data_IF_358599313806
#
_entry.id   IF_358599313806
#
_cell.length_a   1.000
_cell.length_b   1.000
_cell.length_c   1.000
_cell.angle_alpha   90.00
_cell.angle_beta   90.00
_cell.angle_gamma   90.00
#
_symmetry.space_group_name_H-M   'P 1'
#
loop_
_entity.id
_entity.type
_entity.pdbx_description
1 polymer ?
#
# COMPACT_ATOMS: atom_id res chain seq x y z
N UNK A 1 -20.47 -6.76 -11.96
CA UNK A 1 -19.34 -7.69 -11.31
C UNK A 1 -20.05 -6.96 -9.88
N UNK A 2 -20.22 -8.19 -8.88
CA UNK A 2 -20.07 -8.36 -7.08
C UNK A 2 -18.87 -8.41 -7.07
N UNK A 3 -18.11 -7.89 -5.84
CA UNK A 3 -16.82 -8.76 -5.56
C UNK A 3 -17.37 -10.47 -4.63
N UNK A 4 -16.56 -10.87 -4.79
CA UNK A 4 -17.10 -12.37 -4.16
C UNK A 4 -15.45 -12.87 -4.12
N UNK A 5 -15.16 -13.76 -3.22
CA UNK A 5 -14.15 -14.15 -2.68
C UNK A 5 -13.31 -15.17 -3.82
N UNK A 6 -14.47 -16.19 -4.26
CA UNK A 6 -14.09 -16.77 -5.48
C UNK A 6 -13.68 -16.35 -6.34
N UNK A 7 -14.26 -15.29 -6.98
CA UNK A 7 -13.76 -14.43 -8.43
C UNK A 7 -12.25 -14.17 -7.79
N UNK A 8 -11.81 -13.51 -6.54
CA UNK A 8 -10.78 -13.21 -6.13
C UNK A 8 -9.37 -14.79 -6.95
N UNK A 9 -10.03 -15.43 -5.66
CA UNK A 9 -9.08 -16.94 -6.19
C UNK A 9 -9.04 -17.08 -7.16
N UNK A 10 -9.85 -17.00 -8.70
CA UNK A 10 -10.03 -17.12 -9.48
C UNK A 10 -8.24 -16.98 -10.32
N UNK A 11 -8.37 -15.82 -9.90
CA UNK A 11 -7.40 -14.75 -10.13
C UNK A 11 -5.84 -14.46 -9.79
N UNK A 12 -5.79 -15.55 -8.58
CA UNK A 12 -4.50 -15.78 -7.64
C UNK A 12 -4.18 -15.03 -6.77
N UNK A 13 -5.77 -14.23 -6.15
CA UNK A 13 -5.71 -13.52 -5.51
C UNK A 13 -6.33 -14.03 -3.85
N UNK A 14 -5.74 -13.82 -2.59
CA UNK A 14 -6.43 -14.68 -1.67
C UNK A 14 -6.44 -14.05 -0.55
N UNK A 15 -7.46 -14.26 0.40
CA UNK A 15 -7.42 -13.38 1.82
C UNK A 15 -7.86 -14.87 2.94
N UNK A 16 -6.80 -14.15 3.90
CA UNK A 16 -7.31 -14.74 5.32
C UNK A 16 -7.48 -14.17 6.50
N UNK A 17 -8.41 -14.29 6.93
CA UNK A 17 -9.07 -13.54 7.97
C UNK A 17 -9.00 -13.92 9.32
N UNK A 18 -8.26 -15.48 9.33
CA UNK A 18 -8.15 -16.47 10.65
C UNK A 18 -6.95 -15.35 11.11
N UNK A 19 -6.57 -15.08 12.60
CA UNK A 19 -5.59 -14.75 13.36
C UNK A 19 -4.53 -15.98 13.23
N UNK A 20 -3.82 -16.20 12.46
CA UNK A 20 -2.82 -17.28 12.32
C UNK A 20 -2.46 -17.94 13.65
N UNK A 21 -3.07 -19.20 14.52
CA UNK A 21 -2.99 -19.74 15.45
C UNK A 21 -1.07 -20.61 14.96
N UNK A 22 -0.79 -21.21 16.45
CA UNK A 22 0.37 -22.07 16.44
C UNK A 22 0.27 -23.55 15.19
N UNK A 23 -1.30 -23.45 14.85
CA UNK A 23 -0.99 -24.78 14.04
C UNK A 23 -1.85 -24.85 12.68
N UNK A 24 -1.70 -23.65 12.21
CA UNK A 24 -1.41 -22.71 11.00
C UNK A 24 0.07 -23.15 10.12
N UNK A 25 0.31 -23.15 9.08
CA UNK A 25 1.33 -23.03 8.19
C UNK A 25 2.35 -21.57 8.78
N UNK A 26 3.03 -21.64 9.10
CA UNK A 26 4.32 -20.50 9.27
C UNK A 26 3.98 -19.54 8.53
N UNK A 27 4.18 -18.10 8.64
CA UNK A 27 4.21 -17.12 7.68
C UNK A 27 5.44 -17.11 7.46
N UNK A 28 6.23 -16.56 5.75
CA UNK A 28 7.28 -16.44 5.55
C UNK A 28 8.07 -15.85 6.32
N UNK A 29 9.17 -16.03 6.45
CA UNK A 29 10.04 -15.07 7.68
C UNK A 29 10.15 -14.17 6.85
N UNK A 30 10.84 -13.46 5.86
CA UNK A 30 10.34 -12.06 5.61
C UNK A 30 9.11 -11.47 6.27
N UNK A 31 8.01 -12.23 5.66
CA UNK A 31 6.31 -11.68 6.13
C UNK A 31 6.46 -11.22 7.52
N UNK A 32 6.91 -12.37 8.80
CA UNK A 32 6.89 -12.64 9.80
C UNK A 32 7.63 -11.29 10.82
N UNK A 33 8.98 -11.23 9.83
CA UNK A 33 9.95 -10.41 10.54
C UNK A 33 9.07 -8.89 9.99
N UNK A 34 8.20 -8.57 9.36
CA UNK A 34 6.81 -7.12 8.96
C UNK A 34 6.29 -7.24 10.00
N UNK A 35 5.46 -8.73 10.57
CA UNK A 35 4.56 -8.57 11.32
C UNK A 35 4.85 -8.25 12.43
N UNK A 36 5.75 -8.46 13.40
CA UNK A 36 6.74 -8.10 14.26
C UNK A 36 7.55 -6.83 14.20
N UNK A 37 7.92 -6.58 13.27
CA UNK A 37 8.30 -4.93 13.55
C UNK A 37 6.50 -3.82 13.23
N UNK A 38 5.90 -4.40 12.69
CA UNK A 38 4.36 -4.07 12.58
C UNK A 38 3.55 -3.54 14.37
N UNK A 39 3.51 -4.98 14.97
CA UNK A 39 3.24 -5.11 16.45
C UNK A 39 3.68 -5.01 17.29
N UNK A 40 5.72 -4.38 17.05
CA UNK A 40 6.31 -4.17 17.87
C UNK A 40 5.87 -3.31 19.02
N UNK A 41 5.23 -3.26 20.19
CA UNK A 41 4.27 -2.24 21.55
C UNK A 41 5.82 -1.93 22.33
N UNK A 42 6.73 -2.80 22.33
CA UNK A 42 8.04 -2.85 23.18
C UNK A 42 8.23 -1.54 24.12
N UNK A 43 8.52 -0.50 22.86
CA UNK A 43 9.14 0.75 23.63
C UNK A 43 7.68 1.64 24.17
N UNK A 44 6.63 1.19 24.71
CA UNK A 44 5.44 2.07 25.10
C UNK A 44 4.94 1.40 26.44
N UNK A 45 4.86 2.85 27.25
CA UNK A 45 4.02 2.67 28.31
C UNK A 45 2.42 2.48 27.88
N UNK A 46 1.57 1.87 28.16
CA UNK A 46 -0.13 1.97 27.94
C UNK A 46 -0.64 2.61 28.94
N UNK A 47 0.11 3.64 29.50
CA UNK A 47 -0.28 4.68 30.72
C UNK A 47 -1.60 4.78 30.57
N UNK A 48 -2.44 5.64 31.36
CA UNK A 48 -4.09 6.10 31.31
C UNK A 48 -4.12 6.81 30.22
N UNK A 49 -5.24 6.38 29.44
CA UNK A 49 -5.72 7.23 28.03
C UNK A 49 -5.62 8.48 28.04
N UNK A 50 -4.75 8.82 27.12
CA UNK A 50 -4.48 10.70 27.13
C UNK A 50 -5.92 11.33 26.70
N UNK A 51 -5.77 12.77 26.58
CA UNK A 51 -7.23 13.41 26.11
C UNK A 51 -7.41 13.28 24.56
N UNK A 52 -6.63 13.40 23.81
CA UNK A 52 -6.64 12.06 22.57
C UNK A 52 -6.93 11.40 22.59
N UNK A 53 -7.04 10.40 22.96
CA UNK A 53 -7.45 8.87 23.06
C UNK A 53 -8.62 8.81 23.31
N UNK A 54 -9.23 9.29 24.59
CA UNK A 54 -10.58 9.42 24.72
C UNK A 54 -11.61 10.71 23.65
N UNK A 55 -11.00 11.53 22.93
CA UNK A 55 -11.68 12.26 22.05
C UNK A 55 -11.83 11.35 20.60
N UNK A 56 -11.00 10.66 20.40
CA UNK A 56 -11.30 9.51 19.26
C UNK A 56 -12.03 8.46 19.68
N UNK A 57 -12.24 7.98 21.16
CA UNK A 57 -13.15 7.01 21.47
C UNK A 57 -14.53 7.19 21.36
N UNK A 58 -14.44 8.35 22.21
CA UNK A 58 -16.01 9.35 22.04
C UNK A 58 -16.47 9.62 20.45
N UNK A 59 -15.83 10.01 19.44
CA UNK A 59 -16.38 10.45 18.29
C UNK A 59 -16.53 9.08 17.75
N UNK A 60 -15.99 7.95 17.67
CA UNK A 60 -16.05 6.31 17.34
C UNK A 60 -17.33 6.03 17.98
N UNK A 61 -17.40 6.38 19.13
CA UNK A 61 -18.71 5.74 19.83
C UNK A 61 -19.96 6.42 19.30
N UNK A 62 -19.63 7.95 19.40
CA UNK A 62 -20.93 8.88 18.60
C UNK A 62 -21.16 8.40 17.02
N UNK A 63 -19.99 7.92 16.14
CA UNK A 63 -20.34 7.51 14.93
C UNK A 63 -21.25 6.15 15.05
N UNK A 64 -20.65 5.00 15.85
CA UNK A 64 -21.54 4.09 15.82
C UNK A 64 -22.38 3.91 16.19
N UNK A 65 -23.32 5.02 17.39
CA UNK A 65 -24.50 5.02 17.75
C UNK A 65 -25.03 5.89 17.13
N UNK A 66 -24.70 6.76 15.87
CA UNK A 66 -25.57 7.53 15.28
C UNK A 66 -26.01 6.94 13.63
N UNK A 67 -25.34 5.94 13.42
CA UNK A 67 -25.44 5.39 12.00
C UNK A 67 -25.26 6.27 11.03
N UNK A 68 -24.15 7.09 10.86
CA UNK A 68 -23.76 7.87 10.27
C UNK A 68 -23.65 7.54 8.44
N UNK A 69 -23.38 8.10 7.50
CA UNK A 69 -22.62 7.60 6.23
C UNK A 69 -21.39 7.52 6.27
N UNK A 70 -20.65 6.72 5.17
CA UNK A 70 -19.66 6.32 4.66
C UNK A 70 -18.47 6.95 5.14
N UNK A 71 -18.82 8.64 4.51
CA UNK A 71 -17.94 9.81 4.42
C UNK A 71 -17.45 9.82 5.80
N UNK A 72 -18.57 9.88 6.43
CA UNK A 72 -18.18 10.50 7.94
C UNK A 72 -16.78 9.84 8.66
N UNK A 73 -17.25 8.08 8.30
CA UNK A 73 -16.25 7.36 9.16
C UNK A 73 -14.93 7.47 8.47
N UNK A 74 -14.53 7.86 7.22
CA UNK A 74 -13.73 7.86 6.18
C UNK A 74 -12.94 9.24 6.62
N UNK A 75 -14.13 10.59 7.13
CA UNK A 75 -12.91 11.69 7.42
C UNK A 75 -13.11 11.55 8.85
N UNK A 76 -13.56 10.14 9.54
CA UNK A 76 -12.69 9.70 11.02
C UNK A 76 -11.22 9.28 11.13
N UNK A 77 -11.65 8.49 10.21
CA UNK A 77 -9.75 7.49 10.02
C UNK A 77 -8.88 8.59 9.26
N UNK A 78 -9.09 9.30 8.59
CA UNK A 78 -8.23 10.59 7.78
C UNK A 78 -8.28 11.47 8.92
N UNK A 79 -8.91 11.85 9.88
CA UNK A 79 -8.55 13.30 10.84
C UNK A 79 -7.86 12.93 12.05
N UNK A 80 -8.01 11.53 12.17
CA UNK A 80 -7.45 10.86 13.71
C UNK A 80 -6.19 9.95 13.42
N UNK A 81 -6.10 9.03 12.08
CA UNK A 81 -5.20 8.31 12.71
C UNK A 81 -4.23 8.47 10.52
N UNK A 82 -5.26 8.57 9.93
CA UNK A 82 -3.83 8.86 8.29
C UNK A 82 -3.30 10.40 8.28
N UNK A 83 -4.57 11.19 8.56
CA UNK A 83 -3.52 12.65 8.35
C UNK A 83 -2.71 12.72 9.50
N UNK A 84 -2.78 12.31 10.34
CA UNK A 84 -1.37 12.60 11.33
C UNK A 84 -0.16 11.84 10.86
N UNK A 85 -0.49 11.17 10.28
CA UNK A 85 0.80 9.90 9.52
C UNK A 85 1.46 11.25 8.31
N UNK A 86 0.03 11.42 7.80
CA UNK A 86 0.83 12.53 6.74
C UNK A 86 1.57 14.12 6.51
N UNK A 87 0.94 14.71 8.03
CA UNK A 87 1.43 15.96 8.56
C UNK A 87 2.61 15.55 9.01
N UNK A 88 3.40 14.17 9.59
CA UNK A 88 4.77 13.64 9.96
C UNK A 88 5.62 13.68 9.25
N UNK A 89 5.16 13.01 7.97
CA UNK A 89 6.14 13.24 6.70
C UNK A 89 6.00 14.20 5.64
N UNK A 90 4.64 14.80 5.79
CA UNK A 90 4.54 16.16 4.60
C UNK A 90 5.44 17.02 5.01
N UNK A 91 6.00 17.99 4.10
CA UNK A 91 7.21 19.05 4.22
C UNK A 91 6.23 20.51 3.75
N UNK A 92 5.06 20.46 3.66
CA UNK A 92 4.34 21.93 3.33
C UNK A 92 3.69 22.21 4.46
N UNK A 93 3.34 21.34 5.80
CA UNK A 93 3.10 21.98 6.73
C UNK A 93 3.94 23.17 7.76
N UNK A 94 3.65 24.45 7.18
CA UNK A 94 4.23 25.90 7.99
C UNK A 94 5.26 25.76 8.94
N UNK A 95 6.41 24.66 8.63
CA UNK A 95 7.79 25.11 9.15
C UNK A 95 8.43 25.64 8.75
N UNK A 96 8.92 27.18 8.48
CA UNK A 96 9.60 28.05 8.05
C UNK A 96 10.96 27.45 7.79
N UNK A 97 11.20 26.54 9.04
CA UNK A 97 12.65 25.93 9.10
C UNK A 97 13.03 24.92 8.76
N UNK A 98 13.58 24.95 7.53
CA UNK A 98 14.76 24.06 6.86
C UNK A 98 14.45 22.88 6.68
N UNK A 99 13.77 22.12 5.73
CA UNK A 99 13.35 20.85 5.34
C UNK A 99 14.13 20.80 4.97
N UNK A 100 15.70 19.96 5.86
CA UNK A 100 16.52 19.04 5.32
C UNK A 100 16.48 18.63 3.95
N UNK A 101 17.21 18.91 2.85
CA UNK A 101 17.29 17.38 1.99
C UNK A 101 16.82 16.17 2.26
N UNK A 102 17.49 15.90 3.41
CA UNK A 102 17.73 14.22 4.19
C UNK A 102 15.97 13.93 4.32
N UNK A 103 15.18 15.22 4.90
CA UNK A 103 13.87 14.97 5.15
C UNK A 103 12.60 14.97 3.79
N UNK A 104 13.45 15.41 3.06
CA UNK A 104 12.11 15.69 1.26
C UNK A 104 12.89 14.14 0.80
N UNK A 105 14.33 13.77 0.72
CA UNK A 105 14.46 12.29 0.22
C UNK A 105 14.19 11.10 0.92
N UNK A 106 14.54 11.47 1.98
CA UNK A 106 14.39 10.25 2.53
C UNK A 106 13.07 9.76 3.39
N UNK A 107 12.25 10.92 3.90
CA UNK A 107 11.33 10.37 4.68
C UNK A 107 10.02 11.01 4.52
N UNK A 108 9.76 11.31 2.78
CA UNK A 108 8.95 12.29 2.37
C UNK A 108 8.16 10.49 1.75
N UNK A 109 6.99 11.11 1.53
CA UNK A 109 5.70 10.02 1.59
C UNK A 109 4.29 11.07 0.39
N UNK A 110 4.44 9.78 -0.46
CA UNK A 110 3.20 11.17 -1.36
C UNK A 110 1.82 9.82 -1.15
N UNK A 111 0.77 10.34 -1.23
CA UNK A 111 -0.62 9.60 -1.49
C UNK A 111 -1.68 9.44 -2.08
N UNK A 112 -2.30 8.81 -2.69
CA UNK A 112 -3.68 9.10 -3.65
C UNK A 112 -4.60 8.40 -3.53
N UNK A 113 -5.97 8.58 -3.50
CA UNK A 113 -7.04 8.59 -3.10
C UNK A 113 -8.08 8.31 -4.28
N UNK A 114 -9.02 7.80 -4.26
CA UNK A 114 -10.08 6.94 -5.24
C UNK A 114 -9.70 7.31 -6.62
N UNK A 115 -8.24 6.33 -7.13
CA UNK A 115 -7.89 6.53 -8.50
C UNK A 115 -7.87 5.22 -8.79
N UNK A 116 -8.42 5.07 -10.04
CA UNK A 116 -8.14 4.01 -11.42
C UNK A 116 -6.71 3.39 -11.85
N UNK A 117 -6.05 2.29 -10.93
CA UNK A 117 -5.07 1.93 -11.31
C UNK A 117 -4.69 1.45 -12.71
N UNK A 118 -4.86 2.37 -13.73
CA UNK A 118 -4.48 1.87 -15.48
C UNK A 118 -3.54 1.04 -15.79
N UNK A 119 -2.11 0.80 -14.96
CA UNK A 119 -1.32 -0.55 -15.31
C UNK A 119 -1.77 -1.86 -15.47
N UNK A 120 -3.30 -1.84 -14.34
CA UNK A 120 -3.96 -3.18 -14.70
C UNK A 120 -5.38 -3.26 -14.84
N UNK A 121 -5.28 -2.61 -16.24
CA UNK A 121 -6.37 -2.33 -16.62
C UNK A 121 -6.70 -3.25 -18.13
N UNK A 122 -7.16 -4.09 -17.75
CA UNK A 122 -6.84 -5.64 -18.69
C UNK A 122 -7.92 -5.80 -19.86
N UNK A 123 -8.41 -4.10 -20.19
CA UNK A 123 -8.69 -4.21 -22.01
C UNK A 123 -8.18 -4.80 -22.82
N UNK A 124 -6.57 -5.31 -22.79
CA UNK A 124 -5.44 -6.02 -23.32
C UNK A 124 -5.87 -7.16 -23.01
N UNK A 125 -6.14 -8.08 -22.15
CA UNK A 125 -6.25 -9.63 -21.56
C UNK A 125 -7.47 -10.26 -21.33
N UNK A 126 -7.96 -11.20 -21.63
CA UNK A 126 -8.82 -11.92 -22.29
C UNK A 126 -9.36 -12.81 -20.95
N UNK A 127 -9.11 -12.21 -19.53
CA UNK A 127 -9.77 -12.84 -18.58
C UNK A 127 -10.32 -11.46 -17.89
N UNK A 128 -11.77 -11.54 -17.83
CA UNK A 128 -12.39 -10.39 -17.82
C UNK A 128 -13.24 -10.18 -16.48
N UNK A 129 -12.76 -11.20 -15.23
CA UNK A 129 -12.82 -11.31 -14.26
C UNK A 129 -12.49 -10.54 -12.64
N UNK A 130 -11.85 -9.53 -12.60
CA UNK A 130 -11.41 -8.82 -12.16
C UNK A 130 -11.65 -7.59 -12.21
N UNK A 131 -12.18 -6.62 -11.19
CA UNK A 131 -11.91 -5.17 -11.71
C UNK A 131 -10.88 -4.68 -11.32
N UNK A 132 -10.55 -3.53 -12.36
CA UNK A 132 -9.24 -2.78 -12.00
C UNK A 132 -9.37 -2.23 -10.68
N UNK A 133 -7.88 -2.61 -10.41
CA UNK A 133 -7.67 -1.69 -8.29
C UNK A 133 -8.45 -0.55 -8.57
N UNK A 134 -9.00 0.23 -7.68
CA UNK A 134 -9.18 1.75 -7.25
C UNK A 134 -9.64 1.90 -5.48
N UNK A 135 -8.46 1.71 -4.71
CA UNK A 135 -8.29 1.67 -3.39
C UNK A 135 -8.70 3.55 -2.88
N UNK A 136 -9.29 3.67 -1.97
CA UNK A 136 -10.17 4.83 -1.46
C UNK A 136 -9.24 5.83 -0.99
N UNK A 137 -7.84 4.63 -0.60
CA UNK A 137 -6.48 5.33 0.16
C UNK A 137 -5.09 4.71 -0.27
N UNK A 138 -4.38 5.29 -0.54
CA UNK A 138 -2.81 4.27 -1.09
C UNK A 138 -2.15 5.59 -0.51
N UNK A 139 -1.25 5.06 0.38
CA UNK A 139 0.40 5.61 0.36
C UNK A 139 1.20 4.95 -0.06
N UNK A 140 2.49 5.72 -0.67
CA UNK A 140 3.35 5.15 -2.07
C UNK A 140 4.45 6.19 -1.64
N UNK A 141 5.48 5.88 -2.50
CA UNK A 141 6.78 6.41 -2.44
C UNK A 141 6.72 7.27 -3.81
N UNK A 142 7.68 8.78 -3.64
CA UNK A 142 7.64 9.66 -3.94
C UNK A 142 7.94 9.31 -5.34
N UNK A 143 7.76 9.80 -6.67
CA UNK A 143 8.63 9.83 -8.14
C UNK A 143 9.06 11.82 -7.75
N UNK A 144 10.51 11.70 -8.17
CA UNK A 144 11.23 13.23 -8.45
C UNK A 144 11.54 13.24 -9.59
N UNK A 145 10.82 14.57 -10.03
CA UNK A 145 11.28 15.44 -11.17
C UNK A 145 11.90 16.73 -11.24
N UNK A 146 12.69 17.41 -11.62
CA UNK A 146 13.72 18.42 -11.29
C UNK A 146 12.85 19.39 -11.76
N UNK A 147 11.88 19.88 -11.92
CA UNK A 147 11.51 20.32 -12.93
C UNK A 147 10.22 20.79 -12.36
N UNK A 148 9.69 20.08 -11.06
CA UNK A 148 7.98 19.57 -10.36
C UNK A 148 8.64 20.53 -9.17
N UNK A 149 7.62 21.33 -8.54
CA UNK A 149 7.21 21.75 -7.21
C UNK A 149 8.39 21.61 -6.21
N UNK A 150 9.09 22.32 -6.37
CA UNK A 150 10.04 22.60 -4.67
C UNK A 150 9.65 22.87 -3.96
N UNK A 151 9.80 22.29 -2.82
CA UNK A 151 9.32 23.05 -1.21
C UNK A 151 9.64 24.62 -1.39
N UNK A 152 9.14 25.79 -0.44
CA UNK A 152 9.31 27.01 -0.62
C UNK A 152 10.41 26.73 0.36
N UNK A 153 11.45 26.67 -0.06
CA UNK A 153 12.58 27.50 0.68
C UNK A 153 12.75 28.89 0.24
N UNK A 154 12.91 29.55 2.17
CA UNK A 154 13.01 31.00 1.40
C UNK A 154 14.38 31.38 1.27
N UNK A 155 15.71 30.55 1.61
CA UNK A 155 17.04 31.38 1.08
C UNK A 155 17.42 30.56 -0.22
N UNK A 156 17.94 31.78 -0.94
CA UNK A 156 18.18 31.29 -2.61
C UNK A 156 19.07 30.23 -2.70
N UNK A 157 19.85 30.15 -1.99
CA UNK A 157 21.11 28.71 -2.02
C UNK A 157 20.44 27.56 -1.95
N UNK A 158 19.51 27.73 -0.92
CA UNK A 158 19.11 26.50 -0.54
C UNK A 158 17.11 26.47 -1.39
N UNK A 159 17.35 27.18 -2.56
CA UNK A 159 16.16 26.96 -3.72
C UNK A 159 16.77 25.91 -4.79
N UNK A 160 18.07 25.99 -5.14
CA UNK A 160 19.03 25.60 -6.00
C UNK A 160 19.41 24.48 -5.62
N UNK A 161 19.36 23.74 -4.60
CA UNK A 161 19.92 22.21 -4.37
C UNK A 161 19.29 21.23 -5.32
N UNK A 162 17.98 21.09 -6.07
CA UNK A 162 17.62 20.31 -6.72
C UNK A 162 18.27 20.33 -8.13
N UNK A 163 18.85 21.62 -8.59
CA UNK A 163 19.57 21.82 -10.05
C UNK A 163 21.04 21.45 -9.70
N UNK A 164 21.36 21.22 -8.24
CA UNK A 164 23.10 20.72 -8.44
C UNK A 164 22.60 19.10 -8.64
N UNK A 165 23.68 18.34 -9.28
CA UNK A 165 23.57 17.39 -9.74
C UNK A 165 23.42 16.02 -8.77
N UNK A 166 21.69 15.39 -9.51
CA UNK A 166 20.92 15.07 -8.43
C UNK A 166 21.93 13.82 -7.72
N UNK A 167 21.72 13.87 -6.26
CA UNK A 167 22.16 12.73 -5.69
C UNK A 167 22.46 11.41 -6.48
N UNK A 168 23.51 10.49 -6.65
CA UNK A 168 23.07 9.03 -6.44
C UNK A 168 21.93 8.56 -5.67
N UNK A 169 21.80 9.22 -4.27
CA UNK A 169 21.13 8.46 -3.69
C UNK A 169 19.22 8.86 -3.97
N UNK A 170 18.86 9.78 -4.86
CA UNK A 170 17.51 10.05 -4.92
C UNK A 170 17.25 9.63 -6.64
N UNK A 171 18.59 9.32 -7.48
CA UNK A 171 18.57 9.06 -9.09
C UNK A 171 17.50 8.22 -9.51
N UNK A 172 17.41 6.77 -8.46
CA UNK A 172 16.62 5.43 -8.48
C UNK A 172 15.20 6.05 -9.20
N UNK A 173 14.38 6.80 -7.99
CA UNK A 173 13.34 7.29 -8.01
C UNK A 173 13.11 8.81 -8.99
N UNK A 174 14.23 8.90 -9.79
CA UNK A 174 14.01 10.08 -10.73
C UNK A 174 12.38 9.41 -11.81
N UNK A 175 12.07 10.52 -12.15
CA UNK A 175 11.37 10.36 -13.59
C UNK A 175 11.62 9.83 -14.63
N UNK A 176 12.71 10.67 -14.86
CA UNK A 176 13.56 10.20 -15.95
C UNK A 176 14.18 8.62 -16.19
N UNK A 177 14.77 8.82 -14.89
CA UNK A 177 15.09 7.02 -14.58
C UNK A 177 14.17 5.86 -15.21
N UNK A 178 13.35 6.11 -13.95
CA UNK A 178 11.76 5.17 -14.17
C UNK A 178 11.33 5.05 -15.85
N UNK A 179 11.07 6.08 -16.36
CA UNK A 179 10.09 6.21 -17.94
C UNK A 179 11.26 5.36 -18.31
N UNK A 180 12.42 5.64 -18.45
CA UNK A 180 13.59 5.04 -19.10
C UNK A 180 13.57 3.38 -19.15
N UNK A 181 13.73 2.85 -17.77
CA UNK A 181 13.66 1.82 -17.53
C UNK A 181 11.86 1.09 -18.30
N UNK A 182 11.11 2.02 -17.77
CA UNK A 182 9.73 1.34 -18.29
C UNK A 182 9.98 0.80 -19.72
N UNK A 183 11.06 1.55 -20.14
CA UNK A 183 10.63 1.27 -21.50
C UNK A 183 11.36 -0.25 -21.75
N UNK A 184 12.02 -0.90 -21.14
CA UNK A 184 12.76 -2.39 -20.85
C UNK A 184 11.48 -3.00 -19.81
N UNK A 185 10.64 -2.58 -19.27
CA UNK A 185 9.68 -3.37 -18.82
C UNK A 185 9.75 -3.44 -17.36
N UNK A 186 10.08 -2.62 -16.36
CA UNK A 186 9.71 -1.47 -15.16
C UNK A 186 8.48 -1.54 -15.25
N UNK A 187 7.94 -1.55 -14.34
CA UNK A 187 6.38 -0.87 -14.35
C UNK A 187 6.59 -0.13 -12.61
N UNK A 188 6.99 0.91 -12.18
CA UNK A 188 7.30 1.55 -11.19
C UNK A 188 6.05 2.16 -10.23
N UNK A 189 4.28 2.00 -11.06
CA UNK A 189 3.50 2.60 -10.74
C UNK A 189 2.44 1.88 -10.98
N UNK A 190 1.24 2.47 -10.17
CA UNK A 190 0.44 1.38 -10.78
C UNK A 190 -0.63 2.27 -11.66
N UNK A 191 0.09 3.54 -12.41
CA UNK A 191 -0.90 4.74 -13.19
C UNK A 191 0.28 4.01 -14.55
N UNK A 192 -0.49 4.25 -15.42
CA UNK A 192 0.07 4.31 -16.92
C UNK A 192 0.26 5.95 -17.64
N UNK A 193 1.34 6.49 -16.64
CA UNK A 193 1.22 8.04 -16.99
C UNK A 193 2.86 8.15 -17.23
N UNK A 194 3.81 6.90 -17.73
CA UNK A 194 5.22 7.13 -17.97
C UNK A 194 5.30 7.15 -19.26
N UNK A 195 4.07 7.21 -20.09
CA UNK A 195 3.83 7.22 -21.65
C UNK A 195 3.98 9.01 -21.69
N UNK A 196 3.72 9.73 -20.58
CA UNK A 196 3.39 10.89 -21.07
C UNK A 196 4.69 11.97 -21.36
N UNK A 197 5.04 13.19 -22.19
CA UNK A 197 6.37 13.65 -22.50
C UNK A 197 6.51 14.55 -21.33
N UNK A 198 5.60 15.19 -20.27
CA UNK A 198 5.68 15.71 -18.72
C UNK A 198 5.03 15.14 -17.94
N UNK A 199 5.60 14.82 -16.77
CA UNK A 199 4.34 14.71 -15.26
C UNK A 199 3.50 15.70 -14.90
N UNK A 200 2.55 15.55 -14.63
CA UNK A 200 1.89 16.50 -13.42
C UNK A 200 2.32 16.10 -11.94
N UNK A 201 1.67 16.71 -11.15
CA UNK A 201 1.86 16.71 -9.86
C UNK A 201 1.55 15.47 -9.19
N UNK A 202 0.74 14.97 -9.32
CA UNK A 202 -0.21 13.63 -9.44
C UNK A 202 0.13 12.57 -9.93
N UNK A 203 1.31 12.43 -10.98
CA UNK A 203 1.63 12.00 -11.64
C UNK A 203 2.88 11.05 -11.15
N UNK A 204 3.47 12.04 -9.93
CA UNK A 204 4.73 11.52 -9.21
C UNK A 204 4.74 10.34 -8.10
N UNK A 205 3.87 9.28 -8.45
CA UNK A 205 3.47 8.55 -7.53
C UNK A 205 4.20 7.42 -8.16
N UNK A 206 4.91 6.39 -7.12
CA UNK A 206 5.67 5.28 -7.46
C UNK A 206 5.15 4.17 -6.17
N UNK A 207 5.80 2.61 -6.58
CA UNK A 207 5.76 1.64 -5.42
C UNK A 207 4.14 2.02 -3.67
N UNK A 208 3.27 1.68 -4.32
CA UNK A 208 2.60 1.54 -3.25
C UNK A 208 3.17 0.79 -2.24
N UNK A 209 3.08 1.74 -0.91
CA UNK A 209 3.70 0.44 0.54
C UNK A 209 2.58 0.57 1.28
N UNK A 210 1.26 0.98 1.39
CA UNK A 210 -0.08 0.69 1.93
C UNK A 210 -1.34 0.84 1.34
N UNK A 211 -1.75 0.27 1.52
CA UNK A 211 -3.19 0.20 1.05
C UNK A 211 -4.28 1.00 1.97
N UNK A 212 -5.30 1.42 1.54
CA UNK A 212 -6.55 1.59 2.80
C UNK A 212 -7.82 1.39 2.38
N UNK A 213 -8.67 0.39 2.47
CA UNK A 213 -10.22 0.45 2.16
C UNK A 213 -10.90 0.63 3.46
N UNK A 214 -11.61 1.06 3.18
CA UNK A 214 -12.94 1.43 4.02
C UNK A 214 -14.48 1.41 3.57
N UNK A 215 -15.20 0.81 4.35
CA UNK A 215 -16.93 0.72 4.11
C UNK A 215 -17.50 0.89 5.51
N UNK A 216 -18.89 1.60 4.90
CA UNK A 216 -19.74 2.21 6.38
C UNK A 216 -19.82 1.03 6.98
N UNK A 217 -20.49 1.36 8.44
CA UNK A 217 -20.95 0.30 9.61
C UNK A 217 -22.96 0.72 8.98
N UNK A 218 -23.58 -0.33 8.99
CA UNK A 218 -24.78 -0.22 8.88
C UNK A 218 -25.53 0.83 9.85
N UNK A 219 -26.48 2.04 8.97
CA UNK A 219 -27.19 2.51 9.88
C UNK A 219 -28.79 1.75 10.41
N UNK A 220 -28.94 2.45 11.13
CA UNK A 220 -30.36 1.34 11.59
C UNK A 220 -31.94 1.75 10.69
N UNK A 221 -31.00 2.76 9.30
CA UNK A 221 -32.13 3.57 8.47
C UNK A 221 -31.58 2.95 6.93
N UNK A 222 -32.87 1.88 6.59
CA UNK A 222 -32.82 1.63 4.94
C UNK A 222 -31.96 1.62 3.98
N UNK A 223 -31.40 0.25 3.20
CA UNK A 223 -31.05 0.90 1.83
C UNK A 223 -29.92 0.27 1.48
N UNK A 224 -29.06 -0.96 2.08
CA UNK A 224 -28.75 -1.76 1.04
C UNK A 224 -28.91 -3.08 1.49
N UNK A 225 -29.41 -3.84 0.79
CA UNK A 225 -29.85 -5.52 0.90
C UNK A 225 -28.83 -6.15 2.05
N UNK A 226 -27.56 -5.94 1.78
CA UNK A 226 -26.47 -6.83 2.24
C UNK A 226 -26.39 -6.84 3.78
N UNK A 227 -25.80 -7.73 3.85
CA UNK A 227 -25.29 -8.34 6.01
C UNK A 227 -24.03 -7.60 6.03
N UNK A 228 -24.17 -7.71 7.48
CA UNK A 228 -22.56 -7.11 7.69
C UNK A 228 -21.67 -8.41 7.04
N UNK A 229 -21.38 -9.48 7.02
CA UNK A 229 -20.40 -10.21 6.37
C UNK A 229 -20.49 -10.10 5.06
N UNK A 230 -21.19 -9.45 4.73
CA UNK A 230 -21.00 -8.89 2.72
C UNK A 230 -20.71 -7.60 2.49
N UNK A 231 -20.50 -6.95 3.91
CA UNK A 231 -19.46 -5.46 3.72
C UNK A 231 -18.63 -5.79 3.74
N UNK A 232 -18.25 -6.75 4.52
CA UNK A 232 -16.64 -7.44 4.53
C UNK A 232 -15.73 -8.22 3.79
N UNK A 233 -16.83 -8.93 3.31
CA UNK A 233 -16.30 -9.51 2.37
C UNK A 233 -16.06 -8.58 0.93
N UNK A 234 -17.25 -7.35 1.22
CA UNK A 234 -16.42 -6.99 -0.23
C UNK A 234 -15.14 -5.97 0.06
N UNK A 235 -14.79 -5.32 1.42
CA UNK A 235 -13.86 -4.39 1.88
C UNK A 235 -12.98 -5.08 1.56
N UNK A 236 -12.51 -6.77 1.63
CA UNK A 236 -11.34 -7.83 1.80
C UNK A 236 -10.78 -8.28 0.65
N UNK A 237 -11.83 -8.23 -0.67
CA UNK A 237 -11.67 -8.57 -1.69
C UNK A 237 -11.08 -7.38 -2.54
N UNK A 238 -11.87 -6.00 -2.33
CA UNK A 238 -11.03 -4.82 -2.56
C UNK A 238 -9.62 -4.61 -2.21
N UNK A 239 -9.28 -4.81 -0.82
CA UNK A 239 -8.16 -4.24 -0.59
C UNK A 239 -7.18 -5.75 -0.85
N UNK A 240 -7.74 -6.93 -0.83
CA UNK A 240 -6.68 -8.08 -1.54
C UNK A 240 -6.58 -7.69 -2.95
N UNK A 241 -7.41 -7.36 -3.91
CA UNK A 241 -7.08 -6.69 -5.05
C UNK A 241 -6.36 -5.82 -4.92
N UNK A 242 -5.81 -4.36 -4.50
CA UNK A 242 -5.50 -3.51 -4.57
C UNK A 242 -3.92 -4.18 -4.33
N UNK A 243 -3.81 -4.34 -2.75
CA UNK A 243 -2.39 -4.57 -2.21
C UNK A 243 -1.75 -6.32 -3.12
N UNK A 244 -2.48 -6.50 -3.60
CA UNK A 244 -2.10 -7.72 -4.61
C UNK A 244 -1.55 -7.50 -5.71
N UNK A 245 -2.10 -6.48 -6.22
CA UNK A 245 -1.55 -5.84 -7.55
C UNK A 245 0.17 -4.71 -7.24
N UNK A 246 -0.40 -4.37 -5.82
CA UNK A 246 0.90 -3.92 -5.36
C UNK A 246 2.20 -4.33 -5.50
N UNK A 247 2.26 -5.75 -4.54
CA UNK A 247 3.15 -6.99 -4.24
C UNK A 247 3.63 -7.30 -6.12
N UNK A 248 2.27 -7.11 -6.89
CA UNK A 248 3.01 -7.60 -8.40
C UNK A 248 3.96 -6.65 -8.85
N UNK A 249 4.17 -5.30 -8.63
CA UNK A 249 4.74 -4.02 -8.61
C UNK A 249 6.33 -4.74 -8.21
N UNK A 250 5.76 -4.82 -6.81
CA UNK A 250 7.19 -4.86 -5.91
C UNK A 250 8.11 -6.36 -6.62
N UNK A 251 7.11 -7.52 -7.40
CA UNK A 251 7.51 -8.66 -7.99
C UNK A 251 8.47 -8.32 -9.17
N UNK A 252 7.65 -7.41 -9.68
CA UNK A 252 8.33 -6.44 -11.24
C UNK A 252 9.90 -6.09 -10.91
N UNK A 253 9.56 -5.54 -9.89
CA UNK A 253 10.59 -4.56 -9.34
C UNK A 253 12.04 -5.24 -9.07
N UNK A 254 11.73 -6.65 -8.52
CA UNK A 254 12.58 -7.83 -7.96
C UNK A 254 13.32 -8.45 -8.92
N UNK A 255 13.00 -8.14 -9.89
CA UNK A 255 13.17 -9.01 -11.07
C UNK A 255 14.66 -9.49 -11.33
N UNK A 256 15.53 -8.54 -11.50
CA UNK A 256 16.86 -8.81 -10.83
C UNK A 256 17.29 -8.90 -9.94
N UNK A 257 16.48 -8.90 -9.18
CA UNK A 257 17.31 -9.75 -7.91
C UNK A 257 17.32 -10.98 -7.30
N UNK A 258 18.63 -11.21 -6.34
CA UNK A 258 19.20 -12.79 -5.84
C UNK A 258 17.29 -13.52 -5.29
N UNK A 259 17.36 -14.58 -6.12
CA UNK A 259 15.77 -15.31 -5.68
C UNK A 259 16.16 -15.84 -4.02
N UNK A 260 15.61 -14.89 -3.23
CA UNK A 260 15.61 -15.36 -1.83
C UNK A 260 14.38 -17.19 -1.57
N UNK A 261 14.94 -17.53 -0.49
CA UNK A 261 14.11 -18.76 -0.26
C UNK A 261 12.84 -17.66 0.22
N UNK A 262 11.65 -18.89 0.01
CA UNK A 262 10.13 -18.38 0.41
C UNK A 262 10.10 -16.84 -0.58
N UNK A 263 10.28 -16.68 -1.79
CA UNK A 263 10.17 -15.11 -2.28
C UNK A 263 10.63 -14.02 -1.39
N UNK A 264 11.55 -14.01 -0.58
CA UNK A 264 11.61 -12.88 0.07
C UNK A 264 11.97 -12.09 0.01
N UNK A 265 12.74 -12.08 -0.94
CA UNK A 265 12.94 -10.70 -2.57
C UNK A 265 12.24 -9.85 -2.98
N UNK A 266 10.86 -10.34 -2.92
CA UNK A 266 9.33 -9.67 -3.12
C UNK A 266 8.79 -9.14 -1.74
N UNK A 267 9.34 -7.72 -1.80
CA UNK A 267 8.94 -7.03 -0.46
C UNK A 267 6.88 -7.41 -0.26
N UNK A 268 6.92 -7.76 0.80
CA UNK A 268 4.81 -7.35 0.82
C UNK A 268 4.57 -6.20 0.98
N UNK A 269 2.67 -6.27 1.09
CA UNK A 269 2.14 -4.37 1.18
C UNK A 269 1.63 -4.75 2.49
N UNK A 270 1.59 -4.01 3.45
CA UNK A 270 0.61 -3.83 4.32
C UNK A 270 -0.79 -3.14 3.97
N UNK A 271 -1.71 -3.49 4.31
CA UNK A 271 -3.18 -3.36 4.27
C UNK A 271 -3.94 -3.20 5.19
N UNK A 272 -5.13 -1.60 5.37
CA UNK A 272 -5.82 -2.12 6.22
C UNK A 272 -7.65 -1.44 6.07
N UNK A 273 -7.95 -2.39 6.69
CA UNK A 273 -9.85 -1.99 5.92
C UNK A 273 -10.44 -2.26 7.33
N UNK A 274 -11.45 -1.26 7.15
CA UNK A 274 -12.35 -0.83 8.17
C UNK A 274 -13.55 -0.71 7.63
N UNK A 275 -14.26 -1.42 8.99
CA UNK A 275 -15.71 -1.45 8.78
C UNK A 275 -16.77 -0.78 9.96
N UNK A 276 -17.04 0.74 9.44
CA UNK A 276 -16.90 1.30 10.89
C UNK A 276 -15.85 1.36 11.81
N UNK A 277 -15.98 1.12 13.24
CA UNK A 277 -15.27 1.38 14.15
C UNK A 277 -14.76 -0.35 14.06
N UNK A 278 -14.64 -1.41 13.43
CA UNK A 278 -13.73 -2.72 13.45
C UNK A 278 -12.87 -1.98 12.30
N UNK A 279 -11.72 -2.47 12.52
CA UNK A 279 -10.27 -2.01 11.84
C UNK A 279 -9.74 -3.41 11.72
N UNK A 280 -8.90 -4.28 10.57
CA UNK A 280 -7.79 -5.17 10.22
C UNK A 280 -6.79 -4.36 10.17
N UNK A 281 -5.84 -4.96 10.00
CA UNK A 281 -4.24 -4.89 9.62
C UNK A 281 -4.17 -6.35 9.16
N UNK A 282 -3.49 -6.16 7.63
CA UNK A 282 -2.99 -7.21 6.76
C UNK A 282 -1.80 -7.22 6.41
N UNK A 283 -1.23 -8.26 5.91
CA UNK A 283 -0.14 -8.05 5.35
C UNK A 283 -0.26 -9.01 3.80
N UNK A 284 -0.27 -8.47 3.06
CA UNK A 284 -0.49 -8.94 1.69
C UNK A 284 1.18 -9.04 0.84
N UNK A 285 1.26 -10.38 0.79
CA UNK A 285 3.00 -10.89 0.22
C UNK A 285 2.35 -12.48 -0.87
N UNK A 286 3.71 -12.42 -2.10
CA UNK A 286 3.24 -13.52 -2.98
C UNK A 286 4.05 -14.55 -1.92
N UNK A 287 3.31 -15.65 -2.41
CA UNK A 287 3.91 -16.72 -1.90
C UNK A 287 3.44 -18.13 -3.12
N UNK A 288 4.58 -19.24 -3.27
CA UNK A 288 4.43 -20.44 -4.04
C UNK A 288 3.65 -21.62 -3.33
N UNK A 289 3.81 -22.55 -4.15
CA UNK A 289 3.05 -23.71 -3.02
C UNK A 289 2.35 -24.16 -2.00
N UNK A 290 1.07 -23.14 -1.78
CA UNK A 290 0.41 -23.24 -0.64
C UNK A 290 -0.63 -23.61 -0.80
N UNK A 291 -1.59 -23.88 0.62
CA UNK A 291 -2.87 -24.38 0.37
C UNK A 291 -3.49 -22.95 1.19
N UNK A 292 -4.48 -23.06 -0.12
CA UNK A 292 -6.00 -21.99 -0.24
C UNK A 292 -7.45 -22.82 0.20
N UNK A 293 -8.20 -22.17 0.96
CA UNK A 293 -9.71 -22.33 1.04
C UNK A 293 -10.20 -22.00 -0.64
N UNK A 294 -10.94 -22.37 -1.45
CA UNK A 294 -11.46 -21.85 -2.36
C UNK A 294 -13.13 -21.95 -2.27
N UNK A 295 -13.54 -21.19 -2.21
CA UNK A 295 -15.01 -21.27 -1.80
C UNK A 295 -15.91 -21.37 -3.70
N UNK A 296 -16.63 -22.43 -3.93
CA UNK A 296 -17.48 -22.44 -4.83
C UNK A 296 -18.97 -22.01 -4.68
N UNK A 297 -19.50 -22.16 -3.47
CA UNK A 297 -20.40 -21.28 -3.36
C UNK A 297 -20.27 -20.84 -1.71
N UNK A 298 -21.65 -20.47 -1.08
CA UNK A 298 -21.82 -19.98 0.23
C UNK A 298 -21.71 -21.13 1.13
N UNK A 299 -21.75 -22.52 0.84
CA UNK A 299 -21.18 -23.83 1.79
C UNK A 299 -20.32 -24.78 1.76
N UNK A 300 -20.11 -24.71 0.47
CA UNK A 300 -18.75 -25.97 -0.64
C UNK A 300 -16.98 -25.17 -0.08
N UNK A 301 -16.79 -25.12 1.19
CA UNK A 301 -15.41 -24.88 0.91
C UNK A 301 -14.22 -26.23 0.45
N UNK A 302 -13.34 -25.87 -0.12
CA UNK A 302 -12.13 -27.13 -0.77
C UNK A 302 -10.96 -25.89 -0.26
N UNK A 303 -10.11 -27.10 0.45
CA UNK A 303 -8.90 -26.77 0.40
C UNK A 303 -8.01 -27.51 -0.27
N UNK A 304 -7.26 -26.21 -1.51
CA UNK A 304 -6.55 -26.74 -2.78
C UNK A 304 -5.32 -26.38 -2.81
N UNK A 305 -4.46 -26.91 -3.01
CA UNK A 305 -2.71 -26.29 -3.63
C UNK A 305 -2.97 -25.64 -4.46
N UNK A 306 -1.98 -24.29 -4.52
CA UNK A 306 -1.91 -23.39 -5.44
C UNK A 306 -0.27 -23.27 -5.80
N UNK A 307 0.12 -23.34 -6.69
CA UNK A 307 1.36 -23.23 -7.03
C UNK A 307 1.96 -21.41 -6.73
N UNK A 308 1.42 -20.95 -7.03
CA UNK A 308 1.76 -19.46 -6.75
C UNK A 308 0.27 -18.69 -6.76
N UNK A 309 0.72 -17.28 -5.98
CA UNK A 309 -0.12 -16.39 -5.66
C UNK A 309 -0.05 -15.30 -4.79
N UNK A 310 -0.88 -14.04 -4.64
CA UNK A 310 -0.98 -13.17 -3.44
C UNK A 310 -2.04 -13.58 -2.40
N UNK A 311 -1.58 -13.49 -1.22
CA UNK A 311 -1.85 -14.01 -0.45
C UNK A 311 -1.95 -13.10 1.20
N UNK A 312 -3.48 -12.02 1.31
CA UNK A 312 -3.28 -11.33 2.17
C UNK A 312 -4.10 -11.77 3.70
N UNK A 313 -3.10 -11.70 4.35
CA UNK A 313 -2.91 -12.88 5.62
C UNK A 313 -3.62 -11.59 6.77
N UNK A 314 -4.64 -11.28 7.93
CA UNK A 314 -4.60 -11.14 9.29
C UNK A 314 -4.16 -11.01 10.09
N UNK A 315 -2.92 -9.78 10.55
CA UNK A 315 -2.46 -9.89 11.77
C UNK A 315 -2.87 -9.41 13.08
N UNK A 316 -3.66 -8.36 12.78
CA UNK A 316 -4.65 -7.75 13.82
C UNK A 316 -5.64 -7.21 13.55
N UNK A 317 -6.45 -7.42 14.49
CA UNK A 317 -8.34 -6.81 14.76
C UNK A 317 -8.62 -5.91 15.88
N UNK A 318 -9.06 -5.09 15.83
CA UNK A 318 -9.16 -3.86 16.85
C UNK A 318 -10.68 -3.21 16.56
N UNK A 319 -10.81 -2.55 17.66
CA UNK A 319 -12.28 -1.68 17.64
C UNK A 319 -11.58 -0.22 17.96
N UNK A 320 -12.05 0.35 17.00
CA UNK A 320 -11.90 2.25 17.19
C UNK A 320 -12.72 2.69 18.90
N UNK A 321 -13.91 1.95 19.07
CA UNK A 321 -14.67 2.41 20.60
C UNK A 321 -13.83 1.83 21.62
N UNK A 322 -12.55 1.17 21.63
CA UNK A 322 -11.73 0.76 22.69
C UNK A 322 -10.44 1.82 22.36
N UNK A 323 -10.24 2.12 23.89
CA UNK A 323 -8.62 2.80 24.05
C UNK A 323 -7.28 1.95 23.73
N UNK A 324 -7.58 1.30 23.73
CA UNK A 324 -6.03 0.30 23.44
C UNK A 324 -5.80 -0.14 22.36
N UNK A 325 -7.27 -0.16 21.23
CA UNK A 325 -6.70 -0.87 20.38
C UNK A 325 -6.79 0.61 18.96
N UNK A 326 -7.11 1.79 19.85
CA UNK A 326 -7.13 3.16 19.40
C UNK A 326 -5.45 3.16 19.31
N UNK A 327 -4.90 3.30 20.63
CA UNK A 327 -3.27 3.33 21.18
C UNK A 327 -2.33 2.39 20.37
N UNK A 328 -2.82 1.40 20.19
CA UNK A 328 -2.32 -0.19 19.49
C UNK A 328 -2.28 0.08 17.57
N UNK A 329 -3.21 1.06 17.12
CA UNK A 329 -3.73 0.67 15.82
C UNK A 329 -2.61 2.24 15.38
N UNK A 330 -2.79 3.18 16.22
CA UNK A 330 -1.90 4.48 15.88
C UNK A 330 -0.38 3.90 15.83
N UNK A 331 -0.02 3.43 16.85
CA UNK A 331 1.46 2.56 17.12
C UNK A 331 1.49 1.57 15.49
N UNK A 332 0.54 0.49 15.09
CA UNK A 332 0.97 0.02 13.81
C UNK A 332 1.33 0.86 12.59
N UNK A 333 0.28 2.22 12.88
CA UNK A 333 0.99 3.05 11.37
C UNK A 333 2.06 3.66 11.37
N UNK A 334 2.44 4.28 12.54
CA UNK A 334 4.07 4.37 13.15
C UNK A 334 4.88 3.79 12.87
N UNK A 335 4.72 2.52 12.98
CA UNK A 335 5.82 1.09 12.80
C UNK A 335 5.62 0.99 11.36
N UNK A 336 4.71 1.19 11.03
CA UNK A 336 4.45 0.87 9.21
C UNK A 336 4.89 1.64 8.39
N UNK A 337 4.95 3.29 9.10
CA UNK A 337 5.42 3.85 7.90
C UNK A 337 7.24 3.87 8.21
N UNK A 338 7.94 3.79 9.49
CA UNK A 338 8.81 3.30 9.77
C UNK A 338 10.00 2.26 9.25
N UNK A 339 8.85 1.10 9.00
CA UNK A 339 9.29 0.11 7.90
C UNK A 339 9.26 0.58 6.60
N UNK A 340 8.30 1.33 5.99
CA UNK A 340 8.13 1.64 4.99
C UNK A 340 9.47 2.44 3.96
N UNK A 341 9.41 3.64 4.74
CA UNK A 341 10.78 4.22 4.81
C UNK A 341 12.55 3.41 5.03
N UNK A 342 12.52 3.27 6.20
CA UNK A 342 13.71 1.85 6.54
C UNK A 342 14.01 0.85 6.07
N UNK A 343 13.17 0.66 5.26
CA UNK A 343 13.34 -1.34 5.00
C UNK A 343 12.69 -1.17 3.51
N UNK A 344 11.82 -0.86 2.95
CA UNK A 344 11.20 -1.34 2.00
C UNK A 344 11.50 -0.10 0.92
N UNK A 345 11.43 1.08 0.94
CA UNK A 345 12.05 2.18 -0.03
C UNK A 345 13.57 1.88 -0.15
N UNK A 346 14.63 2.08 1.18
CA UNK A 346 15.61 1.97 0.22
C UNK A 346 15.98 -0.06 -0.93
N UNK A 347 14.99 -0.72 -0.45
CA UNK A 347 14.95 -2.41 -0.91
C UNK A 347 14.57 -1.80 -2.56
N UNK A 348 13.06 -0.65 -2.85
CA UNK A 348 13.53 -0.74 -4.10
C UNK A 348 14.19 -0.25 -4.69
N UNK A 349 14.84 0.72 -3.87
CA UNK A 349 15.75 1.91 -4.96
C UNK A 349 16.92 0.96 -5.34
N UNK A 350 17.69 -0.35 -4.17
CA UNK A 350 18.28 -1.46 -4.86
C UNK A 350 17.75 -2.14 -5.97
N UNK A 351 16.78 -2.27 -6.28
CA UNK A 351 16.07 -3.31 -7.33
C UNK A 351 15.93 -2.12 -8.56
N UNK A 352 16.10 -0.82 -8.48
CA UNK A 352 15.81 -0.02 -9.69
C UNK A 352 17.51 0.17 -9.80
N UNK A 353 17.98 0.10 -8.92
CA UNK A 353 19.80 0.25 -9.35
C UNK A 353 20.04 -1.19 -10.28
N UNK A 354 19.51 -2.40 -9.70
CA UNK A 354 20.13 -3.99 -10.37
C UNK A 354 19.17 -3.61 -11.92
N UNK A 355 17.82 -2.93 -12.31
CA UNK A 355 17.44 -2.88 -13.45
C UNK A 355 18.36 -1.73 -14.65
N UNK A 356 19.11 -0.92 -13.66
CA UNK A 356 19.85 0.50 -14.65
C UNK A 356 21.18 -0.56 -14.98
N UNK A 357 21.65 -1.17 -14.08
CA UNK A 357 22.67 -2.37 -14.70
C UNK A 357 22.69 -3.22 -15.81
N UNK A 358 21.60 -3.75 -15.60
CA UNK A 358 21.00 -5.05 -16.70
C UNK A 358 20.58 -3.90 -18.06
N UNK A 359 19.77 -2.53 -18.05
CA UNK A 359 19.59 -1.76 -18.80
C UNK A 359 20.56 -0.19 -18.78
N UNK A 360 21.78 -0.30 -18.80
CA UNK A 360 22.19 1.10 -18.98
C UNK A 360 21.83 2.18 -19.99
N UNK A 361 21.83 3.43 -19.68
CA UNK A 361 21.02 4.32 -20.96
C UNK A 361 20.92 4.18 -22.03
N UNK A 362 21.87 3.63 -22.90
CA UNK A 362 22.19 4.02 -24.38
C UNK A 362 21.81 2.09 -24.74
N UNK A 363 20.81 1.38 -24.38
CA UNK A 363 20.21 0.05 -23.96
C UNK A 363 19.21 -0.08 -25.08
N UNK A 364 19.36 -0.49 -26.47
CA UNK A 364 17.94 -0.20 -27.49
C UNK A 364 16.83 -1.18 -26.40
N UNK A 365 15.92 -0.13 -26.88
CA UNK A 365 14.47 -0.95 -26.10
C UNK A 365 14.08 -2.21 -26.52
N UNK A 366 13.09 -3.07 -25.77
CA UNK A 366 12.33 -4.08 -26.32
C UNK A 366 11.27 -4.50 -27.54
N UNK A 367 11.14 -2.90 -27.75
CA UNK A 367 10.66 -2.35 -29.19
C UNK A 367 11.09 -2.53 -29.85
N UNK A 368 12.24 -2.17 -30.08
CA UNK A 368 13.67 -1.95 -30.98
C UNK A 368 14.00 -3.20 -31.41
N UNK A 369 13.78 -4.19 -30.38
CA UNK A 369 14.79 -5.50 -30.37
C UNK A 369 13.56 -6.53 -30.87
N UNK A 370 12.15 -6.45 -30.73
CA UNK A 370 11.66 -7.34 -30.97
C UNK A 370 11.06 -6.73 -32.62
N UNK A 371 11.31 -5.91 -33.55
CA UNK A 371 11.15 -5.46 -34.77
C UNK A 371 12.80 -5.69 -35.41
N UNK A 372 14.02 -5.84 -34.75
CA UNK A 372 15.11 -6.27 -35.69
C UNK A 372 14.88 -7.95 -35.16
N UNK A 373 14.20 -8.79 -35.18
CA UNK A 373 13.88 -9.49 -35.72
C UNK A 373 12.72 -10.21 -36.71
#
# INVERSE_FOLDING_TARGET
>A
MSWKRSSLADTGFFYDEGLRNQDMDPLPPHVKSLEQAMLDFTCQNFDPTTKTDLNIQNEAKRLANGGFSEDRWDDFFRAFFLDPLMKRASISGRRPRISSRCQYYYDSIVFDTDALWTTFNKRKEKSQLLKTPKPDLVFCLPMYHPESHIPTVTLHEAREWHKATTPSLVEPFSWSTLKDLHQHGLKPTPFSVLNTKTPLEADLISYPWLVVEYKRAKGKARSTTAGPRQLEEVVYCQAANASGCAVKLNQNAAKFAVQLADDAQVPPVPTITTVGPQVKVWITFFAKDFMAYRFKDKKSEQFNGYKEGYIMQCIWTGDMTEPHDILKFRLILENTYTWAIRVFKPLVATYIDQWRFAYPADSPSLASMARAR
#
